data_IF_504128367352
#
_entry.id   IF_504128367352
#
_cell.length_a   1.000
_cell.length_b   1.000
_cell.length_c   1.000
_cell.angle_alpha   90.00
_cell.angle_beta   90.00
_cell.angle_gamma   90.00
#
_symmetry.space_group_name_H-M   'P 1'
#
loop_
_entity.id
_entity.type
_entity.pdbx_description
1 polymer ?
#
# COMPACT_ATOMS: atom_id res chain seq x y z
N UNK A 1 12.37 -30.89 -2.83
CA UNK A 1 10.89 -30.73 -2.75
C UNK A 1 10.33 -30.59 -1.17
N UNK A 2 11.33 -30.77 -0.22
CA UNK A 2 11.70 -30.95 1.01
C UNK A 2 11.81 -29.90 2.17
N UNK A 3 10.68 -29.06 1.99
CA UNK A 3 10.81 -27.92 3.09
C UNK A 3 9.58 -27.91 4.10
N UNK A 4 8.61 -28.24 3.44
CA UNK A 4 7.71 -28.22 4.09
C UNK A 4 7.25 -29.55 5.29
N UNK A 5 6.76 -29.44 6.28
CA UNK A 5 6.83 -30.17 7.16
C UNK A 5 5.15 -31.64 6.91
N UNK A 6 4.54 -30.36 6.95
CA UNK A 6 3.30 -30.92 6.52
C UNK A 6 2.55 -30.84 5.21
N UNK A 7 2.32 -31.87 4.69
CA UNK A 7 1.94 -32.36 3.28
C UNK A 7 0.66 -31.79 2.63
N UNK A 8 0.79 -31.22 1.49
CA UNK A 8 -0.17 -30.34 1.35
C UNK A 8 -1.88 -30.37 1.32
N UNK A 9 -2.64 -29.90 1.81
CA UNK A 9 -3.69 -29.85 2.23
C UNK A 9 -4.34 -28.51 1.31
N UNK A 10 -4.61 -28.39 -0.26
CA UNK A 10 -5.14 -26.92 -0.66
C UNK A 10 -6.55 -27.30 -0.07
N UNK A 11 -6.78 -26.44 -0.51
CA UNK A 11 -8.36 -25.64 0.00
C UNK A 11 -8.72 -24.61 -0.91
N UNK A 12 -9.86 -24.99 -1.36
CA UNK A 12 -10.46 -23.90 -2.18
C UNK A 12 -10.95 -22.11 -1.21
N UNK A 13 -10.10 -21.08 -1.66
CA UNK A 13 -10.60 -20.51 -0.96
C UNK A 13 -11.57 -19.09 -2.43
N UNK A 14 -12.16 -18.75 -1.93
CA UNK A 14 -12.82 -17.62 -2.69
C UNK A 14 -12.83 -16.08 -2.48
N UNK A 15 -12.57 -14.64 -3.17
CA UNK A 15 -12.46 -13.62 -2.72
C UNK A 15 -12.93 -12.79 -3.51
N UNK A 16 -12.75 -11.43 -3.83
CA UNK A 16 -13.53 -10.28 -4.47
C UNK A 16 -12.32 -9.48 -4.64
N UNK A 17 -11.93 -8.82 -5.86
CA UNK A 17 -10.44 -7.94 -6.52
C UNK A 17 -11.29 -6.73 -5.71
N UNK A 18 -10.43 -5.99 -4.86
CA UNK A 18 -10.54 -4.56 -4.25
C UNK A 18 -9.75 -4.14 -5.08
N UNK A 19 -8.99 -4.05 -5.59
CA UNK A 19 -7.23 -3.29 -5.78
C UNK A 19 -6.55 -3.84 -6.81
N UNK A 20 -6.46 -3.38 -7.90
CA UNK A 20 -5.42 -3.02 -9.18
C UNK A 20 -4.71 -2.21 -9.16
N UNK A 21 -3.31 -2.32 -8.73
CA UNK A 21 -2.09 -1.32 -9.24
C UNK A 21 -0.89 -1.73 -9.36
N UNK A 22 -0.08 -1.12 -10.20
CA UNK A 22 1.39 -1.19 -10.60
C UNK A 22 1.96 -2.56 -10.71
N UNK A 23 0.80 -3.30 -11.51
CA UNK A 23 1.05 -4.77 -12.08
C UNK A 23 0.73 -5.84 -10.83
N UNK A 24 0.10 -5.40 -9.85
CA UNK A 24 -0.40 -6.33 -8.63
C UNK A 24 -2.12 -6.15 -8.34
N UNK A 25 -2.85 -7.62 -8.07
CA UNK A 25 -3.67 -7.07 -7.79
C UNK A 25 -3.78 -7.62 -5.95
N UNK A 26 -4.93 -6.82 -5.56
CA UNK A 26 -5.27 -7.61 -3.91
C UNK A 26 -6.80 -8.15 -4.11
N UNK A 27 -7.15 -8.93 -3.73
CA UNK A 27 -7.86 -9.94 -3.29
C UNK A 27 -8.56 -9.88 -2.43
N UNK A 28 -9.51 -9.47 -1.39
CA UNK A 28 -10.12 -9.54 -0.17
C UNK A 28 -11.08 -11.17 -0.04
N UNK A 29 -10.53 -12.00 0.80
CA UNK A 29 -10.40 -13.41 0.99
C UNK A 29 -12.17 -13.36 1.84
N UNK A 30 -12.98 -14.65 0.94
CA UNK A 30 -14.37 -14.32 1.49
C UNK A 30 -14.54 -15.42 2.90
N UNK A 31 -15.12 -14.87 3.79
CA UNK A 31 -14.97 -15.12 5.51
C UNK A 31 -14.17 -14.46 6.63
N UNK A 32 -13.72 -13.34 5.84
CA UNK A 32 -13.27 -12.05 6.63
C UNK A 32 -11.27 -13.09 7.13
N UNK A 33 -10.88 -13.63 5.81
CA UNK A 33 -9.83 -14.41 6.32
C UNK A 33 -8.30 -13.38 5.97
N UNK A 34 -9.28 -11.90 5.60
CA UNK A 34 -7.81 -10.90 5.09
C UNK A 34 -7.51 -10.81 3.64
N UNK A 35 -6.44 -9.64 3.38
CA UNK A 35 -6.02 -9.66 2.17
C UNK A 35 -5.01 -10.46 1.63
N UNK A 36 -5.11 -10.82 0.06
CA UNK A 36 -4.01 -11.28 -0.57
C UNK A 36 -3.73 -10.57 -1.46
N UNK A 37 -2.63 -10.65 -1.49
CA UNK A 37 -2.00 -9.75 -3.08
C UNK A 37 -0.70 -9.86 -3.87
N UNK A 38 -1.40 -10.52 -4.77
CA UNK A 38 -0.88 -11.11 -5.87
C UNK A 38 -0.53 -10.29 -6.87
N UNK A 39 0.82 -10.89 -8.36
CA UNK A 39 1.05 -10.30 -9.11
C UNK A 39 0.31 -10.62 -10.18
N UNK A 40 -0.13 -9.47 -11.21
CA UNK A 40 -0.96 -9.57 -12.38
C UNK A 40 -1.12 -10.61 -12.95
N UNK A 41 0.33 -11.01 -13.33
CA UNK A 41 0.52 -12.48 -13.81
C UNK A 41 0.53 -13.97 -13.28
N UNK A 42 -0.27 -13.97 -12.41
CA UNK A 42 -0.49 -14.99 -11.23
C UNK A 42 -2.28 -15.03 -11.71
N UNK A 43 -2.86 -13.82 -12.06
CA UNK A 43 -3.95 -14.10 -12.56
C UNK A 43 -4.26 -14.90 -14.02
N UNK A 44 -5.53 -15.62 -13.81
CA UNK A 44 -5.63 -16.65 -15.11
C UNK A 44 -6.98 -16.13 -15.22
N UNK A 45 -7.48 -15.31 -16.59
CA UNK A 45 -8.87 -14.63 -16.87
C UNK A 45 -8.34 -14.08 -18.40
N UNK A 46 -9.62 -14.71 -19.39
CA UNK A 46 -9.45 -14.33 -20.72
C UNK A 46 -9.80 -13.15 -20.97
N UNK A 47 -10.44 -12.21 -19.69
CA UNK A 47 -10.15 -10.69 -19.77
C UNK A 47 -9.58 -9.70 -18.99
N UNK A 48 -9.47 -8.81 -19.11
CA UNK A 48 -8.90 -7.72 -18.41
C UNK A 48 -9.56 -7.92 -16.73
N UNK A 49 -8.60 -7.99 -15.62
CA UNK A 49 -9.00 -7.90 -14.46
C UNK A 49 -9.32 -6.48 -13.74
N UNK A 50 -10.87 -6.62 -12.73
CA UNK A 50 -11.75 -5.69 -12.51
C UNK A 50 -11.80 -5.58 -11.24
N UNK A 51 -11.91 -4.54 -10.41
CA UNK A 51 -12.58 -3.98 -9.66
C UNK A 51 -14.05 -4.59 -9.12
N UNK A 52 -14.11 -5.90 -7.95
CA UNK A 52 -15.43 -6.12 -7.62
C UNK A 52 -15.45 -7.60 -8.49
N UNK A 53 -14.64 -8.10 -9.20
CA UNK A 53 -14.85 -9.76 -9.83
C UNK A 53 -14.45 -10.19 -8.64
N UNK A 54 -15.43 -11.58 -8.29
CA UNK A 54 -14.81 -12.69 -7.83
C UNK A 54 -13.95 -13.52 -8.44
N UNK A 55 -13.12 -13.95 -7.41
CA UNK A 55 -11.90 -14.93 -8.05
C UNK A 55 -11.96 -16.15 -7.22
N UNK A 56 -12.14 -17.36 -7.49
CA UNK A 56 -11.84 -18.75 -6.85
C UNK A 56 -9.96 -19.37 -6.97
N UNK A 57 -9.80 -19.98 -6.26
CA UNK A 57 -8.33 -20.35 -6.26
C UNK A 57 -7.88 -21.39 -5.35
N UNK A 58 -7.51 -22.18 -5.56
CA UNK A 58 -6.82 -23.55 -4.32
C UNK A 58 -5.63 -23.12 -3.79
N UNK A 59 -5.49 -23.13 -2.74
CA UNK A 59 -4.04 -22.25 -2.03
C UNK A 59 -3.79 -23.54 -0.57
N UNK A 60 -2.71 -24.17 -0.53
CA UNK A 60 -2.23 -24.74 1.13
C UNK A 60 -1.96 -23.46 1.76
N UNK A 61 -2.16 -24.22 3.53
CA UNK A 61 -2.20 -23.18 4.64
C UNK A 61 -0.26 -22.68 4.26
N UNK A 62 -0.13 -21.53 4.74
CA UNK A 62 1.36 -21.19 4.77
C UNK A 62 2.06 -21.62 5.63
N UNK A 63 3.10 -22.62 6.19
CA UNK A 63 4.12 -23.34 6.99
C UNK A 63 4.96 -22.33 7.40
N UNK A 64 5.36 -22.00 8.82
CA UNK A 64 6.49 -21.70 9.11
C UNK A 64 7.33 -22.87 9.00
N UNK A 65 8.39 -22.64 8.29
CA UNK A 65 9.54 -23.80 7.86
C UNK A 65 10.64 -23.21 9.15
N UNK A 66 10.59 -22.56 9.69
CA UNK A 66 12.00 -21.93 10.76
C UNK A 66 11.34 -21.20 12.43
N UNK A 67 11.90 -21.72 13.45
CA UNK A 67 11.45 -20.76 14.60
C UNK A 67 12.32 -19.93 14.64
N UNK A 68 13.33 -19.77 13.95
CA UNK A 68 14.44 -18.09 13.74
C UNK A 68 14.54 -17.47 13.13
N UNK A 69 13.37 -16.34 12.96
CA UNK A 69 13.49 -15.04 11.64
C UNK A 69 14.74 -15.78 10.90
N UNK A 70 14.37 -15.00 9.62
CA UNK A 70 15.34 -14.53 8.49
C UNK A 70 16.40 -13.35 9.00
N UNK A 71 17.28 -13.06 9.55
CA UNK A 71 17.78 -12.05 9.99
C UNK A 71 18.16 -10.74 8.64
N UNK A 72 18.65 -11.48 7.43
CA UNK A 72 19.12 -10.90 6.68
C UNK A 72 17.90 -10.23 5.65
N UNK A 73 16.54 -10.67 6.10
CA UNK A 73 15.43 -10.69 5.34
C UNK A 73 15.13 -9.29 6.49
N UNK A 74 15.30 -9.38 7.79
CA UNK A 74 14.72 -8.49 8.82
C UNK A 74 15.35 -6.97 8.31
N UNK A 75 16.94 -7.03 8.07
CA UNK A 75 18.28 -6.02 7.74
C UNK A 75 17.65 -5.53 6.47
N UNK A 76 17.18 -6.10 5.44
CA UNK A 76 16.25 -5.04 4.12
C UNK A 76 14.72 -4.44 4.50
N UNK A 77 14.34 -5.29 5.51
CA UNK A 77 12.94 -4.82 5.71
C UNK A 77 13.14 -3.48 6.33
N UNK A 78 13.91 -3.40 7.34
CA UNK A 78 14.35 -1.81 8.34
C UNK A 78 15.14 -1.11 7.02
N UNK A 79 15.92 -1.47 6.53
CA UNK A 79 16.36 -0.77 5.40
C UNK A 79 15.57 0.03 4.69
N UNK A 80 14.60 -1.07 3.87
CA UNK A 80 13.93 -0.16 3.22
C UNK A 80 12.83 0.60 4.01
N UNK A 81 11.98 0.59 5.01
CA UNK A 81 11.43 1.45 6.31
C UNK A 81 12.44 2.76 6.08
N UNK A 82 13.46 2.70 7.01
CA UNK A 82 14.10 3.70 6.93
C UNK A 82 14.17 4.90 5.79
N UNK A 83 14.35 4.41 4.61
CA UNK A 83 14.52 5.19 3.31
C UNK A 83 13.26 5.47 3.03
N UNK A 84 11.63 5.05 2.89
CA UNK A 84 10.56 5.48 2.93
C UNK A 84 10.38 6.74 4.09
N UNK A 85 11.13 6.36 5.48
CA UNK A 85 10.27 7.45 6.44
C UNK A 85 11.49 8.47 6.18
N UNK A 86 12.53 8.58 5.50
CA UNK A 86 13.16 10.02 5.42
C UNK A 86 12.70 10.67 3.86
N UNK A 87 11.60 9.77 3.05
CA UNK A 87 11.02 10.76 1.91
C UNK A 87 10.01 11.67 2.28
N UNK A 88 9.51 10.90 3.17
CA UNK A 88 8.29 10.93 3.78
C UNK A 88 8.59 12.45 4.98
N UNK A 89 9.46 11.97 5.64
CA UNK A 89 10.35 13.53 6.24
C UNK A 89 10.33 14.59 5.48
N UNK A 90 11.04 14.27 4.02
CA UNK A 90 11.96 15.07 3.24
C UNK A 90 10.25 15.74 2.63
N UNK A 91 9.36 15.05 2.15
CA UNK A 91 8.31 15.57 1.63
C UNK A 91 7.40 16.34 2.10
N UNK A 92 6.95 16.10 3.66
CA UNK A 92 6.68 16.90 4.90
C UNK A 92 7.31 18.48 5.30
N UNK A 93 8.47 18.35 5.00
CA UNK A 93 9.37 19.17 5.36
C UNK A 93 9.82 20.38 4.15
N UNK A 94 9.01 19.84 3.00
CA UNK A 94 8.99 20.84 1.58
C UNK A 94 7.11 21.02 1.57
N UNK A 95 6.62 20.76 2.31
CA UNK A 95 4.78 20.90 2.46
C UNK A 95 5.42 21.84 3.11
N UNK A 96 5.70 22.08 4.53
CA UNK A 96 5.82 23.01 5.45
C UNK A 96 6.43 24.54 5.50
N UNK A 97 7.23 24.50 4.35
CA UNK A 97 8.07 26.00 3.58
C UNK A 97 6.63 26.46 2.47
N UNK A 98 6.23 25.34 2.19
CA UNK A 98 5.68 25.89 0.80
C UNK A 98 4.13 26.47 1.87
N UNK A 99 3.68 26.08 2.66
CA UNK A 99 2.59 26.67 3.72
C UNK A 99 3.15 28.17 4.21
N UNK A 100 4.23 27.75 4.84
CA UNK A 100 4.59 29.17 5.34
C UNK A 100 4.98 30.06 4.54
N UNK A 101 5.98 29.67 3.22
CA UNK A 101 5.28 30.89 2.37
C UNK A 101 4.02 31.74 1.69
N UNK A 102 3.07 30.67 1.49
CA UNK A 102 2.12 31.35 1.56
C UNK A 102 1.08 32.24 2.67
N UNK A 103 1.71 31.39 3.22
CA UNK A 103 0.96 32.21 4.75
C UNK A 103 1.46 33.64 5.01
N UNK A 104 2.28 33.93 4.50
CA UNK A 104 2.80 35.48 4.25
C UNK A 104 2.39 36.23 3.23
N UNK A 105 2.31 35.48 2.13
CA UNK A 105 1.85 36.00 0.52
C UNK A 105 0.25 36.40 1.61
N UNK A 106 -0.59 35.70 1.69
CA UNK A 106 -1.88 35.95 2.34
C UNK A 106 -2.07 37.21 3.36
N UNK A 107 -0.91 37.17 4.39
CA UNK A 107 -0.73 38.20 5.00
C UNK A 107 -0.39 39.45 4.47
N UNK A 108 0.34 39.51 3.59
CA UNK A 108 0.86 40.91 2.25
C UNK A 108 -0.35 41.29 1.76
N UNK A 109 -1.09 40.32 1.72
CA UNK A 109 -2.67 40.30 0.50
C UNK A 109 -3.40 41.20 1.60
N UNK A 110 -3.48 40.75 3.05
CA UNK A 110 -4.86 41.17 3.70
C UNK A 110 -4.69 42.58 3.86
N UNK A 111 -2.89 42.76 4.21
CA UNK A 111 -2.90 44.05 4.79
C UNK A 111 -3.12 44.87 3.17
N UNK A 112 -2.96 44.34 2.27
CA UNK A 112 -3.17 45.63 1.15
C UNK A 112 -4.97 45.59 0.68
N UNK A 113 -5.52 44.91 1.21
CA UNK A 113 -7.23 44.62 1.41
C UNK A 113 -7.71 45.79 2.07
N UNK A 114 -7.03 46.06 3.64
CA UNK A 114 -7.28 46.79 4.66
C UNK A 114 -7.27 47.85 3.99
N UNK A 115 -6.24 48.44 3.50
CA UNK A 115 -5.95 49.80 3.09
C UNK A 115 -6.33 50.55 1.26
N UNK A 116 -7.46 49.34 0.92
CA UNK A 116 -8.40 49.68 -0.35
C UNK A 116 -9.75 49.34 0.45
N UNK A 117 -9.71 49.04 1.48
CA UNK A 117 -11.35 49.33 2.19
C UNK A 117 -11.73 50.94 2.47
N UNK A 118 -10.98 51.73 3.20
CA UNK A 118 -11.10 53.00 3.59
C UNK A 118 -11.65 54.36 3.04
N UNK A 119 -11.91 53.60 1.76
CA UNK A 119 -12.51 55.01 0.64
C UNK A 119 -14.38 54.77 0.32
N UNK A 120 -14.96 53.62 1.02
CA UNK A 120 -16.03 53.71 1.14
C UNK A 120 -17.30 54.10 2.40
#
# INVERSE_FOLDING_TARGET
MERLKYISSEKYYEGVITKIEGGAVTIDLKGRLGLFKIPNRMLISDYNPQVGQEVGFMLSNPEVLSPEPNEEYIRKLEGQRKVEEKKKLENLSRLEREILEKKRILQELNEKIEKLEPEL
#
